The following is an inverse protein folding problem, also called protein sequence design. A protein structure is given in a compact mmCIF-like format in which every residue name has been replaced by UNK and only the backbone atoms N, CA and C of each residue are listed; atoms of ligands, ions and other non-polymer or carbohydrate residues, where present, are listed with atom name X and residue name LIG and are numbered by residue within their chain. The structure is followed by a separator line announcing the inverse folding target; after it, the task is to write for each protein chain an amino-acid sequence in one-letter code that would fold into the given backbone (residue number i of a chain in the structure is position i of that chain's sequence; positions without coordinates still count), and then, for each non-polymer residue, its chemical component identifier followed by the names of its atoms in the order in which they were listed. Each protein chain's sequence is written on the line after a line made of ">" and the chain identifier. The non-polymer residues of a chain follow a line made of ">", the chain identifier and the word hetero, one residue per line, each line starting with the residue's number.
data_IF_937381515962
#
_entry.id   IF_937381515962
#
_cell.length_a   1.000
_cell.length_b   1.000
_cell.length_c   1.000
_cell.angle_alpha   90.00
_cell.angle_beta   90.00
_cell.angle_gamma   90.00
#
_symmetry.space_group_name_H-M   'P 1'
#
loop_
_entity.id
_entity.type
_entity.pdbx_description
1 polymer ?
#
# COMPACT_ATOMS: atom_id res chain seq x y z
N UNK A 1 -11.96 -20.64 -5.05
CA UNK A 1 -11.79 -21.09 -3.58
C UNK A 1 -11.12 -19.47 -3.08
N UNK A 2 -12.13 -19.27 -1.99
CA UNK A 2 -11.20 -17.82 -1.46
C UNK A 2 -10.25 -17.83 -1.04
N UNK A 3 -9.15 -16.40 -1.68
CA UNK A 3 -7.92 -16.21 -1.73
C UNK A 3 -7.47 -15.58 -0.49
N UNK A 4 -8.47 -15.80 0.17
CA UNK A 4 -8.45 -15.15 1.99
C UNK A 4 -6.89 -15.68 2.53
N UNK A 5 -6.31 -15.62 3.27
CA UNK A 5 -4.98 -15.31 3.77
C UNK A 5 -5.21 -16.64 4.63
N UNK A 6 -5.38 -17.91 4.56
CA UNK A 6 -5.64 -19.19 5.85
C UNK A 6 -4.71 -18.65 6.69
N UNK A 7 -5.08 -19.39 7.92
CA UNK A 7 -4.58 -19.12 9.02
C UNK A 7 -2.87 -20.05 8.91
N UNK A 8 -3.16 -21.05 8.02
CA UNK A 8 -1.59 -21.71 7.62
C UNK A 8 -0.86 -20.59 7.39
N UNK A 9 -1.22 -19.97 6.18
CA UNK A 9 -0.17 -19.03 5.41
C UNK A 9 0.52 -17.56 6.73
N UNK A 10 -1.02 -17.34 7.30
CA UNK A 10 -0.30 -16.32 8.59
C UNK A 10 0.91 -17.04 8.70
N UNK A 11 0.31 -18.03 10.00
CA UNK A 11 1.65 -19.01 10.69
C UNK A 11 3.00 -19.20 10.17
N UNK A 12 2.76 -19.62 8.83
CA UNK A 12 4.24 -20.05 8.23
C UNK A 12 4.95 -18.55 7.65
N UNK A 13 4.07 -17.43 7.43
CA UNK A 13 4.96 -16.03 7.39
C UNK A 13 5.39 -15.35 8.79
N UNK A 14 4.20 -15.68 9.91
CA UNK A 14 4.65 -15.43 10.86
C UNK A 14 5.86 -16.27 11.81
N UNK A 15 5.77 -17.40 11.41
CA UNK A 15 8.08 -17.81 11.87
C UNK A 15 8.43 -17.17 10.88
N UNK A 16 8.52 -16.91 9.25
CA UNK A 16 9.74 -16.38 8.80
C UNK A 16 10.01 -14.90 9.38
N UNK A 17 9.38 -14.18 9.96
CA UNK A 17 9.45 -12.79 10.37
C UNK A 17 9.22 -12.44 11.88
N UNK A 18 8.97 -13.98 12.36
CA UNK A 18 9.35 -13.54 14.25
C UNK A 18 10.51 -13.06 14.59
N UNK A 19 10.40 -12.06 15.42
CA UNK A 19 10.98 -11.35 15.47
C UNK A 19 11.48 -10.16 15.11
N UNK A 20 11.23 -9.83 13.70
CA UNK A 20 11.47 -8.91 12.98
C UNK A 20 10.08 -8.07 12.75
N UNK A 21 10.40 -6.99 13.22
CA UNK A 21 9.37 -6.28 12.84
C UNK A 21 9.51 -5.59 11.40
N UNK A 22 9.24 -6.20 10.12
CA UNK A 22 9.16 -5.62 8.78
C UNK A 22 8.14 -4.70 8.14
N UNK A 23 6.95 -5.26 8.82
CA UNK A 23 5.36 -4.25 8.47
C UNK A 23 5.25 -3.91 10.00
N UNK A 24 4.78 -2.64 9.67
CA UNK A 24 3.97 -1.92 10.67
C UNK A 24 2.75 -1.15 10.61
N UNK A 25 2.15 -1.58 9.93
CA UNK A 25 0.51 -1.03 9.53
C UNK A 25 0.03 -0.75 10.14
N UNK A 26 -1.15 0.65 9.90
CA UNK A 26 -1.22 1.44 10.75
C UNK A 26 -2.50 0.43 11.47
N UNK A 27 -3.15 0.81 12.74
CA UNK A 27 -4.23 0.18 13.34
C UNK A 27 -4.89 0.97 12.12
N UNK A 28 -6.80 0.05 11.88
CA UNK A 28 -8.06 0.92 11.43
C UNK A 28 -7.99 2.44 12.19
N UNK A 29 -8.41 3.25 11.36
CA UNK A 29 -8.67 4.89 11.62
C UNK A 29 -8.19 5.90 10.48
N UNK A 30 -8.92 7.55 11.15
CA UNK A 30 -8.75 8.05 10.78
C UNK A 30 -7.66 8.68 10.40
N UNK A 31 -6.69 9.45 9.76
CA UNK A 31 -5.29 9.56 9.57
C UNK A 31 -5.93 11.60 9.92
N UNK A 32 -6.49 11.97 9.07
CA UNK A 32 -7.51 13.12 9.51
C UNK A 32 -8.64 13.24 8.60
N UNK A 33 -9.49 14.56 8.76
CA UNK A 33 -10.57 14.17 8.31
C UNK A 33 -11.24 13.74 7.05
N UNK A 34 -10.08 13.73 6.13
CA UNK A 34 -10.33 13.08 4.44
C UNK A 34 -9.80 11.83 4.40
N UNK A 35 -8.41 11.46 5.24
CA UNK A 35 -8.19 9.89 5.01
C UNK A 35 -8.23 8.74 5.94
N UNK A 36 -8.95 7.84 5.51
CA UNK A 36 -8.93 6.83 6.57
C UNK A 36 -8.22 6.15 6.15
N UNK A 37 -7.48 4.58 7.44
CA UNK A 37 -6.70 3.54 6.44
C UNK A 37 -7.47 2.50 7.49
N UNK A 38 -7.76 1.29 6.39
CA UNK A 38 -8.26 0.05 6.89
C UNK A 38 -7.00 -1.10 7.28
N UNK A 39 -6.66 -1.17 7.86
CA UNK A 39 -5.61 -2.40 8.13
C UNK A 39 -6.07 -3.53 7.85
N UNK A 40 -5.07 -3.92 6.60
CA UNK A 40 -5.75 -5.46 6.57
C UNK A 40 -4.15 -6.13 6.38
N UNK A 41 -4.09 -6.80 7.39
CA UNK A 41 -3.17 -7.87 8.09
C UNK A 41 -1.73 -7.02 8.08
N UNK A 42 -1.20 -7.17 7.08
CA UNK A 42 0.21 -6.61 6.89
C UNK A 42 -0.13 -5.13 5.90
N UNK A 43 -0.44 -4.91 5.28
CA UNK A 43 -1.13 -3.54 4.40
C UNK A 43 -2.24 -2.09 4.65
N UNK A 44 -1.96 -1.42 4.79
CA UNK A 44 -2.78 -0.11 4.92
C UNK A 44 -4.01 -0.11 3.46
N UNK A 45 -4.88 -0.15 3.63
CA UNK A 45 -5.75 -0.05 2.71
C UNK A 45 -6.48 1.80 3.11
N UNK A 46 -6.15 2.28 2.14
CA UNK A 46 -6.29 3.93 2.51
C UNK A 46 -7.57 4.26 1.65
N UNK A 47 -8.49 5.43 2.42
CA UNK A 47 -9.99 5.71 1.44
C UNK A 47 -9.62 7.52 1.63
N UNK A 48 -9.56 7.86 0.71
CA UNK A 48 -9.86 9.62 0.49
C UNK A 48 -11.19 9.94 0.53
N UNK A 49 -11.65 10.86 1.03
CA UNK A 49 -13.31 11.26 0.74
C UNK A 49 -12.92 12.76 1.03
N UNK A 50 -13.29 13.43 0.16
CA UNK A 50 -13.81 14.67 -0.23
C UNK A 50 -15.52 14.84 -0.88
N UNK A 51 -16.31 15.65 0.34
CA UNK A 51 -17.82 15.54 -0.01
C UNK A 51 -18.58 14.53 0.15
N UNK A 52 -19.07 13.89 -0.75
CA UNK A 52 -20.07 12.53 -1.15
C UNK A 52 -19.00 11.46 -1.77
N UNK A 53 -17.97 12.06 -2.42
CA UNK A 53 -17.12 11.12 -2.96
C UNK A 53 -15.88 10.39 -2.38
N UNK A 54 -15.76 9.49 -2.03
CA UNK A 54 -14.75 8.42 -1.43
C UNK A 54 -14.26 7.35 -2.58
N UNK A 55 -12.74 7.58 -2.46
CA UNK A 55 -11.88 6.89 -3.94
C UNK A 55 -10.65 5.96 -2.61
N UNK A 56 -10.85 4.89 -2.83
CA UNK A 56 -10.01 3.42 -2.26
C UNK A 56 -8.18 4.10 -2.99
N UNK A 57 -7.57 3.78 -2.13
CA UNK A 57 -6.40 3.45 -2.78
C UNK A 57 -5.54 2.21 -2.34
N UNK A 58 -5.67 0.86 -3.09
CA UNK A 58 -4.95 -0.54 -2.66
C UNK A 58 -6.18 -0.97 -2.59
N UNK A 59 -6.32 -2.11 -2.52
CA UNK A 59 -7.37 -3.26 -2.23
C UNK A 59 -7.70 -4.36 -1.03
N UNK A 60 -6.27 -4.70 -0.71
CA UNK A 60 -5.83 -5.31 0.64
C UNK A 60 -6.19 -7.17 0.34
N UNK A 61 -6.00 -7.41 1.06
CA UNK A 61 -5.61 -9.15 1.24
C UNK A 61 -6.78 -9.92 1.12
N UNK A 62 -7.39 -9.67 2.01
CA UNK A 62 -8.64 -10.26 2.61
C UNK A 62 -10.35 -9.46 2.77
N UNK A 63 -10.90 -9.42 1.95
CA UNK A 63 -12.08 -8.82 1.73
C UNK A 63 -13.20 -8.84 2.26
N UNK A 64 -13.31 -9.79 3.33
CA UNK A 64 -14.06 -9.72 4.27
C UNK A 64 -13.86 -9.06 5.56
N UNK A 65 -12.48 -9.30 5.52
CA UNK A 65 -12.15 -8.14 6.94
C UNK A 65 -11.84 -6.79 6.56
N UNK A 66 -12.38 -6.20 5.00
CA UNK A 66 -12.16 -5.29 4.91
C UNK A 66 -13.35 -4.10 4.69
N UNK A 67 -14.08 -5.44 4.35
CA UNK A 67 -16.07 -5.06 4.42
C UNK A 67 -15.92 -4.39 5.56
N UNK A 68 -15.79 -5.60 7.17
CA UNK A 68 -16.14 -5.60 8.98
C UNK A 68 -15.84 -4.06 9.46
N UNK A 69 -13.90 -3.45 8.45
CA UNK A 69 -13.50 -2.60 8.86
C UNK A 69 -13.63 -1.52 8.28
N UNK A 70 -14.47 -1.36 7.08
CA UNK A 70 -14.67 -0.33 6.49
C UNK A 70 -15.93 0.14 7.08
N UNK A 71 -16.97 -0.52 7.64
CA UNK A 71 -18.16 -0.51 8.45
C UNK A 71 -17.84 0.27 9.79
N UNK A 72 -16.74 0.15 10.60
CA UNK A 72 -16.02 0.66 11.71
C UNK A 72 -16.09 2.27 11.34
N UNK A 73 -15.36 2.36 10.38
CA UNK A 73 -15.08 4.03 9.42
C UNK A 73 -16.56 4.19 9.09
N UNK A 74 -17.44 4.17 8.84
CA UNK A 74 -18.82 4.60 8.20
C UNK A 74 -18.48 4.82 6.76
N UNK A 75 -17.63 3.39 6.14
CA UNK A 75 -16.98 3.56 4.42
C UNK A 75 -18.65 2.59 4.06
N UNK A 76 -19.05 3.03 3.22
CA UNK A 76 -19.85 1.82 2.81
C UNK A 76 -19.38 1.26 1.29
N UNK A 77 -19.17 0.15 0.91
CA UNK A 77 -18.68 -0.35 0.18
C UNK A 77 -19.18 -0.43 -0.99
N UNK A 78 -19.80 0.10 -1.38
CA UNK A 78 -20.94 0.07 -2.37
C UNK A 78 -20.82 1.43 -3.09
N UNK A 79 -20.75 2.13 -1.79
CA UNK A 79 -20.35 3.85 -2.42
C UNK A 79 -18.89 3.76 -3.24
N UNK A 80 -17.93 3.40 -3.23
CA UNK A 80 -16.73 3.01 -3.50
C UNK A 80 -16.80 2.73 -5.44
N UNK A 81 -16.78 3.56 -5.93
CA UNK A 81 -16.54 3.66 -7.18
C UNK A 81 -15.53 4.22 -7.95
N UNK A 82 -14.42 4.76 -7.35
CA UNK A 82 -13.10 4.60 -7.53
C UNK A 82 -11.87 3.74 -7.19
N UNK A 83 -11.10 2.88 -7.99
CA UNK A 83 -10.25 2.03 -6.66
C UNK A 83 -8.98 2.70 -7.49
N UNK A 84 -7.86 3.19 -6.64
CA UNK A 84 -6.33 3.84 -7.42
C UNK A 84 -5.53 2.44 -7.20
N UNK A 85 -4.86 1.96 -8.19
CA UNK A 85 -4.12 0.81 -7.47
C UNK A 85 -2.02 0.75 -7.91
N UNK A 86 -2.00 1.11 -6.80
CA UNK A 86 -0.37 1.05 -7.01
C UNK A 86 0.10 0.00 -7.45
N UNK A 87 0.01 -1.12 -7.25
CA UNK A 87 0.33 -2.47 -7.75
C UNK A 87 -0.48 -3.39 -8.04
N UNK A 88 -0.08 -4.81 -8.38
CA UNK A 88 -0.76 -5.59 -8.54
C UNK A 88 -0.69 -6.81 -7.45
N UNK A 89 0.62 -6.80 -6.33
CA UNK A 89 0.79 -8.07 -5.55
C UNK A 89 -0.77 -8.11 -4.71
N UNK A 90 -0.95 -9.46 -4.32
CA UNK A 90 -1.81 -9.88 -3.81
C UNK A 90 -2.76 -9.04 -2.22
N UNK A 91 -1.70 -8.29 -2.01
CA UNK A 91 -1.86 -7.42 -0.56
C UNK A 91 -2.41 -6.14 -0.79
N UNK A 92 -2.62 -6.17 -2.31
CA UNK A 92 -2.93 -4.56 -2.77
C UNK A 92 -4.18 -4.39 -3.52
N UNK A 93 -4.40 -5.87 -4.00
CA UNK A 93 -5.37 -6.26 -5.17
C UNK A 93 -6.75 -7.80 -4.71
N UNK A 94 -6.24 -7.98 -3.68
CA UNK A 94 -7.18 -8.94 -3.07
C UNK A 94 -8.47 -9.22 -2.92
N UNK A 95 -9.10 -7.73 -2.92
CA UNK A 95 -10.69 -7.70 -2.92
C UNK A 95 -11.12 -7.51 -4.18
N UNK A 96 -10.12 -7.00 -4.91
CA UNK A 96 -11.08 -7.07 -6.41
C UNK A 96 -10.50 -7.76 -7.28
N UNK A 97 -9.97 -9.08 -6.98
CA UNK A 97 -9.72 -10.42 -7.28
C UNK A 97 -11.09 -11.27 -8.17
N UNK A 98 -11.06 -11.79 -9.53
CA UNK A 98 -11.82 -12.30 -10.31
C UNK A 98 -12.92 -12.78 -9.43
N UNK A 99 -11.85 -13.72 -9.00
CA UNK A 99 -12.69 -14.94 -7.64
C UNK A 99 -13.23 -14.21 -6.62
N UNK A 100 -12.77 -13.07 -5.73
CA UNK A 100 -13.53 -12.19 -4.80
C UNK A 100 -14.88 -12.06 -4.75
N UNK A 101 -15.79 -12.02 -3.82
CA UNK A 101 -17.16 -11.97 -3.77
C UNK A 101 -17.62 -10.69 -4.66
N UNK A 102 -17.00 -10.21 -5.17
CA UNK A 102 -17.32 -8.60 -5.85
C UNK A 102 -17.92 -7.65 -5.19
N UNK A 103 -17.38 -7.30 -4.09
CA UNK A 103 -17.59 -6.74 -3.39
C UNK A 103 -17.69 -4.48 -3.81
N UNK A 104 -16.54 -4.88 -4.92
CA UNK A 104 -16.24 -3.21 -5.40
C UNK A 104 -16.46 -3.68 -7.05
N UNK A 105 -17.78 -4.36 -7.02
CA UNK A 105 -17.98 -5.02 -8.75
C UNK A 105 -17.92 -4.14 -9.74
N UNK A 106 -18.43 -2.68 -9.27
CA UNK A 106 -19.11 -1.90 -10.11
C UNK A 106 -18.21 -0.40 -9.93
N UNK A 107 -16.82 -0.69 -9.66
CA UNK A 107 -16.25 0.54 -9.40
C UNK A 107 -15.33 0.10 -10.69
N UNK A 108 -14.74 1.28 -11.09
CA UNK A 108 -13.34 1.62 -11.90
C UNK A 108 -12.15 1.54 -11.14
N UNK A 109 -12.00 0.86 -11.92
CA UNK A 109 -10.16 0.46 -11.56
C UNK A 109 -9.08 1.13 -12.23
N UNK A 110 -8.24 1.89 -11.49
CA UNK A 110 -7.12 2.93 -12.09
C UNK A 110 -5.80 2.04 -11.68
N UNK A 111 -4.78 1.65 -12.80
CA UNK A 111 -3.81 0.95 -12.97
C UNK A 111 -2.82 1.67 -13.61
N UNK A 112 -1.46 1.54 -13.56
CA UNK A 112 -0.58 1.85 -14.41
C UNK A 112 -0.72 0.87 -16.05
N UNK A 113 -0.20 2.02 -16.84
CA UNK A 113 -0.46 0.91 -17.83
C UNK A 113 0.86 -0.31 -18.04
N UNK A 114 2.29 0.23 -17.23
CA UNK A 114 2.74 -1.01 -17.39
C UNK A 114 2.86 -2.41 -16.32
N UNK A 115 1.81 -1.79 -15.30
CA UNK A 115 2.02 -2.54 -14.14
C UNK A 115 0.79 -3.34 -15.15
N UNK A 116 -0.10 -3.26 -15.46
CA UNK A 116 -1.43 -3.77 -16.07
C UNK A 116 -1.10 -4.80 -17.11
N UNK A 117 0.25 -5.24 -17.22
CA UNK A 117 0.71 -6.12 -18.11
C UNK A 117 1.26 -7.53 -17.34
N UNK A 118 1.23 -7.60 -15.94
CA UNK A 118 0.98 -8.37 -15.11
C UNK A 118 -0.17 -9.12 -14.76
N UNK A 119 -1.34 -8.02 -15.08
CA UNK A 119 -2.67 -8.63 -15.21
C UNK A 119 -2.74 -9.35 -16.02
N UNK A 120 -2.41 -9.00 -17.55
CA UNK A 120 -2.88 -9.48 -19.10
C UNK A 120 -1.95 -10.99 -18.98
N UNK A 121 -0.94 -11.10 -18.05
CA UNK A 121 0.44 -12.23 -18.21
C UNK A 121 1.23 -11.58 -19.58
N UNK A 122 1.57 -11.02 -19.93
CA UNK A 122 2.37 -9.96 -20.22
C UNK A 122 4.08 -10.34 -19.88
N UNK A 123 4.14 -9.71 -18.83
CA UNK A 123 5.22 -9.82 -17.36
C UNK A 123 4.38 -10.83 -16.17
N UNK A 124 5.84 -11.11 -15.45
CA UNK A 124 5.46 -12.10 -14.98
C UNK A 124 6.00 -11.57 -13.43
N UNK A 125 5.55 -11.35 -11.86
CA UNK A 125 5.64 -10.85 -11.05
C UNK A 125 6.59 -12.13 -10.30
N UNK A 126 7.97 -11.65 -10.00
CA UNK A 126 9.12 -12.40 -9.74
C UNK A 126 9.51 -11.69 -8.29
N UNK A 127 9.79 -11.95 -7.25
CA UNK A 127 10.39 -11.61 -5.85
C UNK A 127 11.50 -12.93 -6.02
N UNK A 128 12.32 -12.23 -4.19
CA UNK A 128 13.25 -13.37 -3.87
C UNK A 128 14.84 -13.31 -4.77
N UNK A 129 14.73 -11.87 -5.48
CA UNK A 129 15.68 -11.44 -6.62
C UNK A 129 15.60 -12.75 -7.43
N UNK A 130 14.75 -12.24 -8.08
CA UNK A 130 14.03 -13.36 -9.19
C UNK A 130 14.10 -14.37 -9.08
N UNK A 131 14.07 -15.22 -7.87
CA UNK A 131 14.18 -16.83 -7.79
C UNK A 131 12.08 -17.30 -7.49
N UNK A 132 11.47 -16.49 -6.97
CA UNK A 132 10.12 -17.17 -6.98
C UNK A 132 8.85 -16.72 -7.84
N UNK A 133 8.37 -17.19 -8.55
CA UNK A 133 7.69 -16.31 -9.39
C UNK A 133 5.87 -16.55 -8.66
N UNK A 134 5.41 -14.97 -8.80
CA UNK A 134 3.94 -14.90 -7.74
C UNK A 134 3.30 -15.48 -8.75
N UNK A 135 2.04 -15.96 -8.24
CA UNK A 135 0.56 -16.28 -9.18
C UNK A 135 0.28 -15.11 -9.80
N UNK A 136 -0.52 -15.65 -10.90
CA UNK A 136 -0.65 -14.42 -11.56
C UNK A 136 -1.94 -13.48 -11.16
N UNK A 137 -2.70 -12.60 -10.73
CA UNK A 137 -4.20 -11.93 -10.57
C UNK A 137 -4.54 -11.47 -11.88
N UNK A 138 -5.86 -12.10 -11.63
CA UNK A 138 -7.03 -11.28 -12.44
C UNK A 138 -8.36 -10.49 -12.28
N UNK A 139 -8.41 -9.53 -12.36
CA UNK A 139 -9.19 -8.42 -12.45
C UNK A 139 -10.66 -8.29 -13.53
N UNK A 140 -11.67 -8.34 -13.30
CA UNK A 140 -12.57 -7.99 -14.17
C UNK A 140 -13.08 -6.74 -14.41
N UNK A 141 -12.91 -6.04 -13.54
CA UNK A 141 -13.02 -4.28 -13.61
C UNK A 141 -13.30 -3.87 -14.85
N UNK A 142 -13.96 -2.88 -15.29
CA UNK A 142 -13.24 -1.86 -16.31
C UNK A 142 -11.94 -0.93 -15.76
N UNK A 143 -10.69 -0.86 -16.25
CA UNK A 143 -9.90 -0.38 -16.00
C UNK A 143 -9.54 0.91 -17.08
N UNK A 144 -8.59 1.72 -16.03
CA UNK A 144 -8.36 2.90 -16.82
C UNK A 144 -6.57 2.70 -16.11
N UNK A 145 -6.16 2.54 -17.73
CA UNK A 145 -4.70 2.63 -17.89
C UNK A 145 -3.89 4.40 -17.64
N UNK A 146 -3.20 4.44 -16.98
CA UNK A 146 -2.49 5.91 -16.07
C UNK A 146 -1.01 5.78 -16.85
N UNK A 147 -0.87 6.77 -17.25
CA UNK A 147 0.78 7.00 -17.56
C UNK A 147 1.41 8.03 -16.44
N UNK A 148 2.88 7.77 -16.62
CA UNK A 148 3.44 8.58 -15.78
C UNK A 148 3.24 10.37 -15.92
N UNK A 149 3.01 11.10 -15.21
CA UNK A 149 2.91 12.33 -15.33
C UNK A 149 1.58 13.00 -15.41
N UNK A 150 0.09 11.63 -15.43
CA UNK A 150 -0.85 11.74 -16.03
C UNK A 150 -1.21 12.90 -14.90
N UNK A 151 -2.69 13.71 -15.18
CA UNK A 151 -3.46 14.21 -14.10
C UNK A 151 -4.44 14.37 -15.08
N UNK A 152 -5.69 14.10 -13.88
CA UNK A 152 -6.99 13.99 -14.20
C UNK A 152 -7.87 14.41 -13.08
N UNK A 153 -9.43 14.28 -13.30
CA UNK A 153 -9.86 14.51 -11.83
C UNK A 153 -11.07 13.68 -11.82
N UNK A 154 -11.75 13.05 -10.24
CA UNK A 154 -12.47 12.71 -10.31
C UNK A 154 -13.55 13.60 -9.18
N UNK A 155 -15.20 13.92 -9.78
CA UNK A 155 -15.74 14.76 -8.82
C UNK A 155 -14.97 15.79 -7.82
N UNK A 156 -13.98 16.66 -9.22
CA UNK A 156 -13.47 18.14 -8.54
C UNK A 156 -12.32 17.33 -7.35
N UNK A 157 -11.90 16.27 -7.59
CA UNK A 157 -10.78 15.45 -6.77
C UNK A 157 -9.26 15.21 -7.71
N UNK A 158 -8.17 16.52 -7.52
CA UNK A 158 -7.38 16.26 -8.44
C UNK A 158 -6.42 15.03 -8.11
N UNK A 159 -6.14 14.44 -9.12
CA UNK A 159 -5.50 13.26 -9.08
C UNK A 159 -3.99 13.49 -10.22
N UNK A 160 -2.80 13.03 -9.30
CA UNK A 160 -1.59 13.57 -10.16
C UNK A 160 -0.96 11.82 -10.22
N UNK A 161 -0.74 11.02 -10.88
CA UNK A 161 -0.08 9.90 -11.36
C UNK A 161 1.86 10.10 -11.36
N UNK A 162 2.75 9.30 -10.62
CA UNK A 162 3.73 8.99 -10.76
C UNK A 162 4.12 7.31 -11.32
N UNK A 163 5.07 7.54 -12.04
CA UNK A 163 5.64 6.17 -12.12
C UNK A 163 6.44 5.82 -11.90
N UNK A 164 7.02 5.14 -9.96
CA UNK A 164 7.57 5.15 -9.41
C UNK A 164 8.40 3.26 -9.42
N UNK A 165 9.24 2.90 -10.34
CA UNK A 165 9.06 0.98 -10.90
C UNK A 165 10.64 1.15 -9.73
N UNK A 166 10.27 -0.56 -9.68
CA UNK A 166 11.95 -0.93 -8.45
C UNK A 166 11.11 -1.93 -7.77
N UNK A 167 9.93 -2.06 -7.36
CA UNK A 167 9.18 -2.83 -6.17
C UNK A 167 8.54 -3.84 -7.18
N UNK A 168 7.82 -2.94 -8.37
CA UNK A 168 7.40 -3.66 -9.89
C UNK A 168 7.77 -2.78 -10.75
N UNK A 169 7.85 -3.07 -11.84
CA UNK A 169 7.85 -2.09 -13.00
C UNK A 169 6.85 -1.20 -13.24
N UNK A 170 5.57 -1.09 -13.46
CA UNK A 170 4.66 -0.37 -12.84
C UNK A 170 4.23 0.52 -12.06
N UNK A 171 4.78 -0.06 -10.71
CA UNK A 171 4.41 0.58 -9.88
C UNK A 171 4.14 2.13 -9.62
N UNK A 172 3.01 2.48 -9.24
CA UNK A 172 2.10 3.90 -8.93
C UNK A 172 2.39 4.39 -7.87
N UNK A 173 2.62 5.70 -8.03
CA UNK A 173 2.39 6.77 -6.73
C UNK A 173 1.00 8.01 -6.89
N UNK A 174 0.31 8.11 -6.13
CA UNK A 174 -0.92 9.12 -6.20
C UNK A 174 -0.70 10.12 -5.62
N UNK A 175 -0.60 11.40 -6.23
CA UNK A 175 -1.01 12.28 -4.95
C UNK A 175 -1.96 12.93 -5.28
N UNK A 176 -3.23 13.16 -4.79
CA UNK A 176 -4.25 13.81 -4.36
C UNK A 176 -4.60 14.87 -3.75
N UNK A 177 -5.37 15.87 -4.66
CA UNK A 177 -5.15 17.53 -4.18
C UNK A 177 -4.14 17.99 -3.91
N UNK A 178 -2.91 17.40 -4.30
CA UNK A 178 -1.65 18.26 -3.93
C UNK A 178 -1.20 18.20 -2.71
N UNK A 179 -1.61 17.15 -1.75
CA UNK A 179 -1.54 16.94 -0.01
C UNK A 179 -1.38 15.89 0.66
N UNK A 180 -1.76 14.89 -0.22
CA UNK A 180 -1.66 13.23 -0.11
C UNK A 180 -0.96 12.54 -1.10
N UNK A 181 -0.17 11.96 -0.70
CA UNK A 181 0.86 11.05 -1.23
C UNK A 181 0.75 9.42 -0.93
N UNK A 182 0.07 9.20 -1.79
CA UNK A 182 0.10 7.55 -1.87
C UNK A 182 1.13 6.23 -2.28
N UNK A 183 2.25 5.89 -1.67
CA UNK A 183 3.41 5.94 -2.17
C UNK A 183 2.98 4.15 -2.29
N UNK A 184 2.26 3.39 -1.66
CA UNK A 184 2.36 1.64 -2.08
C UNK A 184 3.58 1.05 -1.51
N UNK A 185 4.43 0.47 -1.90
CA UNK A 185 5.90 -0.20 -1.74
C UNK A 185 6.93 0.33 -2.38
N UNK A 186 6.57 1.04 -2.54
CA UNK A 186 8.13 2.53 -2.71
C UNK A 186 8.78 2.74 -1.43
N UNK A 187 8.25 3.34 -0.47
CA UNK A 187 8.58 3.99 0.78
C UNK A 187 8.74 2.65 2.05
N UNK A 188 9.65 2.56 2.53
CA UNK A 188 9.75 1.61 4.02
C UNK A 188 9.83 2.87 5.01
N UNK A 189 9.19 2.79 6.35
CA UNK A 189 9.77 3.59 7.40
C UNK A 189 10.52 2.48 8.19
N UNK A 190 11.47 3.14 8.33
CA UNK A 190 12.23 2.56 9.67
C UNK A 190 12.05 3.65 11.31
N UNK A 191 12.68 3.48 12.27
CA UNK A 191 12.79 4.14 13.45
C UNK A 191 13.71 5.93 13.02
N UNK A 192 14.59 5.90 11.76
CA UNK A 192 15.14 6.82 11.92
C UNK A 192 15.15 7.07 10.10
N UNK A 193 13.73 6.56 9.45
CA UNK A 193 13.24 7.66 7.95
C UNK A 193 12.83 6.31 7.41
N UNK A 194 12.44 6.96 6.41
CA UNK A 194 12.16 6.16 4.71
C UNK A 194 13.24 5.71 4.29
N UNK A 195 13.15 4.74 3.89
CA UNK A 195 13.76 3.63 3.02
C UNK A 195 13.33 3.70 1.85
N UNK A 196 13.95 3.07 0.29
CA UNK A 196 13.60 2.68 -0.36
C UNK A 196 13.21 1.25 -0.12
N UNK A 197 11.95 0.20 -0.87
CA UNK A 197 11.47 -0.87 -0.10
C UNK A 197 12.21 -1.84 -0.05
N UNK A 198 11.24 -2.99 0.48
CA UNK A 198 12.26 -4.14 0.77
C UNK A 198 13.05 -4.61 -0.36
N UNK A 199 14.54 -4.57 0.09
CA UNK A 199 15.11 -5.59 -1.52
C UNK A 199 14.59 -6.76 -1.73
N UNK A 200 14.57 -7.62 -1.35
CA UNK A 200 14.13 -9.60 -1.92
C UNK A 200 12.75 -9.57 -2.16
N UNK A 201 12.07 -7.98 -2.00
CA UNK A 201 10.64 -8.05 -2.58
C UNK A 201 11.02 -7.15 -3.52
N UNK A 202 11.80 -6.59 -4.29
CA UNK A 202 11.72 -5.40 -5.45
C UNK A 202 12.39 -6.13 -6.84
N UNK A 203 11.78 -5.81 -8.08
CA UNK A 203 12.27 -6.34 -9.26
C UNK A 203 13.62 -5.89 -9.80
N UNK A 204 13.47 -4.18 -9.57
CA UNK A 204 14.86 -3.79 -9.18
C UNK A 204 15.34 -2.73 -8.49
N UNK A 205 16.50 -2.87 -6.96
CA UNK A 205 16.91 -2.35 -6.70
C UNK A 205 17.74 -1.24 -7.13
N UNK A 206 17.87 -1.02 -8.50
CA UNK A 206 18.78 0.01 -8.31
C UNK A 206 17.96 1.04 -8.98
N UNK A 207 16.39 0.39 -9.57
CA UNK A 207 15.68 1.27 -9.77
C UNK A 207 14.32 1.88 -9.53
N UNK A 208 14.13 0.64 -7.77
CA UNK A 208 13.63 1.63 -6.93
C UNK A 208 14.37 2.56 -6.28
N UNK A 209 15.59 2.75 -6.02
CA UNK A 209 16.40 3.32 -5.25
C UNK A 209 16.30 5.01 -6.25
N UNK A 210 16.81 4.98 -7.93
CA UNK A 210 16.91 6.08 -8.37
C UNK A 210 15.33 6.43 -8.43
N UNK A 211 14.47 5.85 -9.13
CA UNK A 211 12.83 6.56 -9.24
C UNK A 211 12.44 7.26 -8.04
N UNK A 212 12.65 6.48 -6.58
CA UNK A 212 12.71 7.38 -5.43
C UNK A 212 13.05 8.58 -5.51
N UNK A 213 14.51 8.73 -5.41
CA UNK A 213 14.94 10.10 -5.75
C UNK A 213 14.26 10.62 -6.56
N UNK A 214 13.93 10.54 -7.87
CA UNK A 214 13.44 11.29 -8.98
C UNK A 214 11.99 11.73 -8.11
N UNK A 215 11.10 10.82 -7.53
CA UNK A 215 10.03 11.48 -6.70
C UNK A 215 10.16 12.25 -6.01
N UNK A 216 11.19 12.28 -5.43
CA UNK A 216 11.62 13.45 -3.82
C UNK A 216 12.63 14.65 -4.75
N UNK A 217 12.53 14.43 -5.76
CA UNK A 217 13.13 15.63 -6.53
C UNK A 217 11.62 16.48 -6.93
N UNK A 218 10.89 16.19 -7.56
CA UNK A 218 9.89 16.51 -8.43
C UNK A 218 8.92 17.08 -7.46
N UNK A 219 8.85 16.81 -6.09
CA UNK A 219 8.02 17.36 -5.07
C UNK A 219 8.65 18.65 -5.04
N UNK A 220 10.09 18.51 -3.84
CA UNK A 220 10.83 19.44 -3.63
C UNK A 220 11.08 20.88 -4.65
N UNK A 221 11.07 20.37 -5.99
CA UNK A 221 11.32 21.38 -6.69
C UNK A 221 9.81 22.29 -6.83
N UNK A 222 8.98 21.84 -6.82
CA UNK A 222 7.44 22.10 -6.81
C UNK A 222 7.08 22.99 -5.70
N UNK A 223 7.87 23.32 -4.38
CA UNK A 223 7.81 22.95 -3.17
C UNK A 223 6.85 22.65 -2.71
N UNK A 224 6.34 21.56 -2.82
CA UNK A 224 4.88 20.16 -2.39
C UNK A 224 5.38 19.40 -0.88
N UNK A 225 4.93 19.57 -0.25
CA UNK A 225 4.87 19.02 0.91
C UNK A 225 3.20 17.86 1.66
N UNK A 226 3.48 17.10 0.97
CA UNK A 226 1.94 16.53 1.05
C UNK A 226 2.31 15.12 2.37
N UNK A 227 1.53 14.63 2.88
CA UNK A 227 0.78 13.53 3.85
C UNK A 227 1.61 11.91 3.31
N UNK A 228 2.68 12.05 3.50
CA UNK A 228 3.42 10.49 2.91
C UNK A 228 2.73 9.50 3.68
N UNK A 229 2.10 8.47 2.83
CA UNK A 229 0.97 7.65 3.62
C UNK A 229 1.73 5.87 2.31
N UNK A 230 2.19 4.87 3.29
CA UNK A 230 2.71 3.99 2.86
C UNK A 230 1.65 2.41 2.89
N UNK A 231 2.44 1.75 1.72
CA UNK A 231 1.09 0.24 1.93
C UNK A 231 1.44 -0.64 3.15
N UNK A 232 2.84 -0.60 4.25
CA UNK A 232 2.62 -1.26 5.32
C UNK A 232 3.48 -1.08 6.40
N UNK A 233 3.98 0.30 6.50
CA UNK A 233 4.63 1.29 7.86
C UNK A 233 3.95 2.09 7.93
N UNK A 234 3.27 3.13 7.67
CA UNK A 234 2.00 3.90 8.68
C UNK A 234 2.47 5.39 7.53
N UNK A 235 2.13 6.73 8.14
CA UNK A 235 2.37 7.78 7.17
C UNK A 235 3.80 9.08 8.41
N UNK A 236 3.58 9.68 7.63
CA UNK A 236 4.21 11.21 8.20
C UNK A 236 4.20 12.50 7.24
N UNK A 237 3.78 13.71 7.76
CA UNK A 237 4.16 14.74 7.03
C UNK A 237 5.26 15.48 7.18
N UNK A 238 6.41 14.62 7.33
CA UNK A 238 7.55 15.15 7.43
C UNK A 238 8.72 14.63 5.92
N UNK A 239 8.52 15.27 5.06
CA UNK A 239 9.33 15.36 3.77
C UNK A 239 10.61 14.43 3.84
N UNK A 240 10.96 14.92 5.39
CA UNK A 240 12.46 15.00 4.91
C UNK A 240 13.18 13.90 5.93
N UNK A 241 12.14 13.22 7.07
CA UNK A 241 11.99 11.63 7.50
C UNK A 241 11.63 10.73 6.70
N UNK A 242 10.53 11.19 5.85
CA UNK A 242 10.07 10.42 4.56
C UNK A 242 11.06 9.61 3.44
N UNK A 243 12.18 10.07 2.98
CA UNK A 243 13.10 10.24 2.18
C UNK A 243 14.42 10.03 2.60
N UNK A 244 14.39 10.23 4.24
CA UNK A 244 15.71 10.16 4.89
C UNK A 244 17.10 9.20 4.00
N UNK A 245 16.77 8.19 4.00
CA UNK A 245 17.21 6.46 3.57
C UNK A 245 17.02 6.17 2.18
N UNK A 246 16.44 7.45 1.03
CA UNK A 246 16.24 6.75 -0.34
C UNK A 246 16.48 6.15 -1.24
N UNK A 247 18.11 6.32 -1.01
CA UNK A 247 19.23 5.76 -1.60
C UNK A 247 19.55 4.23 -0.91
N UNK A 248 19.15 4.31 -0.23
CA UNK A 248 18.95 2.48 0.55
C UNK A 248 17.67 1.73 0.71
N UNK A 249 18.23 0.76 0.17
CA UNK A 249 16.75 -0.21 0.43
C UNK A 249 16.94 -1.11 1.88
N UNK A 250 16.04 -0.61 2.15
CA UNK A 250 15.36 -1.95 3.75
C UNK A 250 15.52 -3.21 3.20
N UNK A 251 16.86 -3.45 4.17
CA UNK A 251 17.13 -5.02 4.29
C UNK A 251 16.93 -6.00 5.75
N UNK A 252 15.34 -6.16 5.82
CA UNK A 252 15.20 -6.29 7.21
C UNK A 252 15.73 -7.92 7.84
N UNK A 253 15.71 -8.94 6.81
CA UNK A 253 16.15 -10.27 6.65
C UNK A 253 18.08 -10.15 6.95
N UNK A 254 18.51 -8.81 7.22
CA UNK A 254 20.60 -9.00 7.18
C UNK A 254 20.34 -8.66 8.59
N UNK A 255 19.42 -8.03 9.34
CA UNK A 255 19.50 -8.08 10.91
C UNK A 255 19.50 -9.71 11.47
N UNK A 256 20.29 -10.15 12.20
CA UNK A 256 20.30 -11.34 12.16
C UNK A 256 19.76 -11.78 13.89
N UNK A 257 18.86 -10.44 14.35
CA UNK A 257 18.05 -10.93 15.51
C UNK A 257 16.20 -11.45 15.04
N UNK A 258 16.63 -12.72 14.53
CA UNK A 258 16.05 -14.03 15.01
C UNK A 258 15.38 -14.10 16.10
N UNK A 259 14.36 -13.52 17.04
CA UNK A 259 14.22 -13.24 18.19
C UNK A 259 13.25 -14.85 18.55
N UNK A 260 13.87 -16.48 18.72
CA UNK A 260 13.20 -17.89 18.54
C UNK A 260 12.15 -17.80 19.87
N UNK A 261 11.96 -16.61 20.80
CA UNK A 261 11.15 -16.84 21.77
C UNK A 261 10.17 -15.82 21.16
N UNK A 262 10.32 -14.53 20.80
CA UNK A 262 9.09 -13.76 20.51
C UNK A 262 7.84 -14.42 19.63
N UNK A 263 6.50 -14.24 20.29
CA UNK A 263 4.99 -14.80 20.07
C UNK A 263 5.39 -15.64 18.47
N UNK A 264 4.55 -16.23 17.90
CA UNK A 264 4.14 -16.83 16.84
C UNK A 264 3.60 -15.65 15.97
N UNK A 265 2.42 -15.14 16.67
CA UNK A 265 1.98 -13.74 15.41
C UNK A 265 2.83 -12.36 16.23
N UNK A 266 3.69 -12.26 14.90
CA UNK A 266 4.78 -10.98 14.60
C UNK A 266 3.43 -9.85 14.14
N UNK A 267 2.48 -9.77 13.70
CA UNK A 267 1.17 -9.13 12.60
C UNK A 267 0.23 -9.19 13.82
N UNK A 268 0.29 -9.16 15.40
CA UNK A 268 -0.97 -9.57 16.09
C UNK A 268 -2.13 -7.69 15.77
N UNK A 269 -3.26 -8.11 15.61
CA UNK A 269 -3.97 -7.53 15.13
C UNK A 269 -5.04 -6.80 16.30
N UNK A 270 -4.36 -7.83 17.56
CA UNK A 270 -5.51 -7.53 18.87
C UNK A 270 -6.15 -6.05 19.24
N UNK A 271 -5.11 -5.28 18.78
CA UNK A 271 -5.12 -3.75 19.07
C UNK A 271 -6.12 -3.15 18.14
N UNK A 272 -6.18 -3.91 16.76
CA UNK A 272 -6.81 -2.80 15.69
C UNK A 272 -8.89 -3.69 16.21
N UNK A 273 -9.30 -2.78 16.63
CA UNK A 273 -11.17 -3.25 17.14
C UNK A 273 -11.31 -1.88 16.68
N UNK A 274 -12.55 -1.68 16.86
CA UNK A 274 -13.72 -1.10 16.11
C UNK A 274 -13.82 0.04 17.41
N UNK A 275 -13.54 0.44 18.47
CA UNK A 275 -13.58 0.78 19.39
C UNK A 275 -12.57 1.56 19.24
N UNK A 276 -11.31 1.51 18.81
CA UNK A 276 -9.53 2.01 18.79
C UNK A 276 -9.51 2.67 17.62
N UNK A 277 -10.63 2.54 16.44
CA UNK A 277 -11.35 2.92 14.86
C UNK A 277 -11.54 4.44 15.36
N UNK A 278 -12.24 4.61 16.39
CA UNK A 278 -13.14 5.58 16.81
C UNK A 278 -12.83 6.47 17.45
N UNK A 279 -11.43 6.04 18.15
CA UNK A 279 -10.93 7.53 19.25
C UNK A 279 -10.00 8.48 18.68
N UNK A 280 -10.10 8.96 17.52
CA UNK A 280 -9.25 9.64 17.08
C UNK A 280 -8.51 9.56 16.14
N UNK A 281 -7.50 10.68 15.66
CA UNK A 281 -6.54 10.70 14.22
C UNK A 281 -5.18 9.63 14.56
N UNK A 282 -5.17 8.39 13.74
CA UNK A 282 -3.91 7.99 14.04
C UNK A 282 -2.78 8.98 13.77
N UNK A 283 -1.56 8.32 15.00
CA UNK A 283 -0.67 8.76 14.48
C UNK A 283 0.29 8.99 13.65
N UNK A 284 1.03 10.19 13.21
CA UNK A 284 2.51 9.87 12.44
C UNK A 284 3.22 8.99 13.02
N UNK A 285 4.27 8.14 11.87
CA UNK A 285 5.68 7.65 12.58
C UNK A 285 6.39 8.96 12.67
N UNK A 286 6.79 8.86 14.20
CA UNK A 286 8.11 9.67 14.22
C UNK A 286 9.28 8.93 14.38
N UNK A 287 10.21 10.17 14.59
CA UNK A 287 11.63 9.62 14.50
C UNK A 287 11.84 9.92 15.70
N UNK A 288 12.60 8.41 16.57
CA UNK A 288 12.66 7.80 17.86
C UNK A 288 14.13 8.53 17.94
#
# INVERSE_FOLDING_TARGET
>A
MSKQATEFQKKEMSKMYRGKEIFKPLNTGWVDEHVACVREWVANIFFYRKGETTIMVDAGYNYDRLEEKMGWLGIDPKSIRHILITHQDTDHVGAVEADSPGLFRDAKFYIGEIENKYLTGEVHRKVIYHLYKLPQVTINNEKVLLHDGEVFEIDGIKIECFLVPGHTWGHMVYLIDDRYLFTGDTIWFGADGGYSFISALAESNKLAVKSLAELEQKLRTRGLRPVILTGHTGWTDDLYFAFAHRDKLCSPFKKKVHDPSAPYDAYDESDDTEENAKRGFLPPVQKI
#
